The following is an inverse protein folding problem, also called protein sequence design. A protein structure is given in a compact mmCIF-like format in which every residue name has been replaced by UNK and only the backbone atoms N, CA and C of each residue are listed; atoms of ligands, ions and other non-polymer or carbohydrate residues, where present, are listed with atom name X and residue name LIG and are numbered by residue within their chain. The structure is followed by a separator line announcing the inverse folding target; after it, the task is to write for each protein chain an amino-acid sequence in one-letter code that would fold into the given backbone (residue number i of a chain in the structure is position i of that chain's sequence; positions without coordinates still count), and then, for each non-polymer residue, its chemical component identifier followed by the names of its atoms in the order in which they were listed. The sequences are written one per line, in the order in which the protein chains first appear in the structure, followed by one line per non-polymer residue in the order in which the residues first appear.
data_IF_404610975481
#
_entry.id   IF_404610975481
#
_cell.length_a   1.000
_cell.length_b   1.000
_cell.length_c   1.000
_cell.angle_alpha   90.00
_cell.angle_beta   90.00
_cell.angle_gamma   90.00
#
_symmetry.space_group_name_H-M   'P 1'
#
loop_
_entity.id
_entity.type
_entity.pdbx_description
1 polymer ?
#
# COMPACT_ATOMS: atom_id res chain seq x y z
N UNK A 1 20.62 -9.96 2.26
CA UNK A 1 18.99 -9.87 3.02
C UNK A 1 18.29 -11.16 2.93
N UNK A 2 18.21 -11.80 4.06
CA UNK A 2 17.07 -12.90 3.81
C UNK A 2 15.68 -12.69 3.23
N UNK A 3 14.56 -13.65 2.55
CA UNK A 3 13.67 -13.61 2.03
C UNK A 3 12.70 -12.74 3.27
N UNK A 4 13.26 -13.80 4.30
CA UNK A 4 12.53 -13.47 5.51
C UNK A 4 12.82 -11.75 6.06
N UNK A 5 13.70 -11.67 6.06
CA UNK A 5 13.89 -9.97 6.13
C UNK A 5 13.21 -8.91 4.99
N UNK A 6 13.54 -9.44 3.94
CA UNK A 6 12.70 -8.61 2.98
C UNK A 6 11.26 -8.50 3.05
N UNK A 7 10.77 -9.36 3.35
CA UNK A 7 9.14 -9.39 3.81
C UNK A 7 8.45 -8.70 4.78
N UNK A 8 9.77 -8.72 5.54
CA UNK A 8 8.68 -8.27 6.87
C UNK A 8 8.99 -6.94 6.97
N UNK A 9 10.49 -5.86 5.80
CA UNK A 9 10.35 -4.66 6.05
C UNK A 9 9.53 -4.25 4.87
N UNK A 10 9.09 -4.98 3.59
CA UNK A 10 8.10 -4.76 3.26
C UNK A 10 6.80 -4.82 3.57
N UNK A 11 6.41 -5.34 4.81
CA UNK A 11 5.00 -5.26 5.23
C UNK A 11 5.25 -3.63 6.41
N UNK A 12 6.28 -3.81 6.97
CA UNK A 12 6.92 -2.55 7.55
C UNK A 12 7.11 -1.12 6.82
N UNK A 13 7.31 -1.06 5.47
CA UNK A 13 6.81 -0.23 4.31
C UNK A 13 5.40 0.14 4.05
N UNK A 14 4.72 -0.96 3.69
CA UNK A 14 3.33 -1.18 3.70
C UNK A 14 2.45 -0.66 4.60
N UNK A 15 2.71 -0.72 5.94
CA UNK A 15 2.07 -0.21 6.80
C UNK A 15 2.10 1.41 7.46
N UNK A 16 2.98 1.85 7.62
CA UNK A 16 3.88 3.14 7.17
C UNK A 16 3.74 4.19 6.20
N UNK A 17 3.24 3.52 4.85
CA UNK A 17 3.15 4.33 3.79
C UNK A 17 1.48 4.47 3.67
N UNK A 18 1.01 2.99 4.29
CA UNK A 18 -0.96 3.35 3.90
C UNK A 18 -1.05 4.26 5.14
N UNK A 19 -0.57 4.15 6.35
CA UNK A 19 -0.79 5.17 7.35
C UNK A 19 -0.79 6.25 7.40
N UNK A 20 0.30 6.75 6.49
CA UNK A 20 0.51 8.16 5.76
C UNK A 20 -0.61 8.63 5.33
N UNK A 21 -1.11 8.10 3.91
CA UNK A 21 -1.76 8.24 2.91
C UNK A 21 -3.59 8.02 3.51
N UNK A 22 -3.25 6.92 4.36
CA UNK A 22 -4.32 6.78 4.81
C UNK A 22 -5.52 8.03 5.92
N UNK A 23 -4.23 8.30 6.69
CA UNK A 23 -5.20 9.28 7.80
C UNK A 23 -4.95 10.63 7.05
N UNK A 24 -4.17 10.85 6.28
CA UNK A 24 -4.28 12.01 5.22
C UNK A 24 -5.21 12.31 4.37
N UNK A 25 -5.89 10.92 3.41
CA UNK A 25 -6.83 10.79 2.75
C UNK A 25 -8.21 11.20 3.50
N UNK A 26 -8.42 10.54 4.53
CA UNK A 26 -9.51 10.69 5.90
C UNK A 26 -9.65 11.64 6.41
N UNK A 27 -8.28 12.50 7.10
CA UNK A 27 -8.90 13.78 7.99
C UNK A 27 -8.75 14.96 6.88
N UNK A 28 -7.64 15.34 6.03
CA UNK A 28 -7.77 16.57 5.27
C UNK A 28 -7.45 16.35 3.66
N UNK A 29 -8.75 15.66 3.15
CA UNK A 29 -8.57 15.09 1.66
C UNK A 29 -8.63 16.26 0.94
N UNK A 30 -9.19 17.70 1.54
CA UNK A 30 -9.47 18.68 0.37
C UNK A 30 -7.40 19.09 0.74
N UNK A 31 -6.70 18.95 1.40
CA UNK A 31 -5.18 19.49 1.47
C UNK A 31 -4.85 18.76 0.69
N UNK A 32 -4.49 17.37 0.38
CA UNK A 32 -4.00 16.49 -0.83
C UNK A 32 -4.66 16.93 -1.74
N UNK A 33 -5.81 16.94 -2.05
CA UNK A 33 -6.15 17.93 -3.73
C UNK A 33 -5.59 18.88 -3.75
N UNK A 34 -5.18 19.81 -2.94
CA UNK A 34 -4.50 21.28 -2.93
C UNK A 34 -3.18 20.79 -3.05
N UNK A 35 -2.15 19.89 -2.49
CA UNK A 35 -0.81 19.59 -2.70
C UNK A 35 -0.59 19.00 -3.98
N UNK A 36 -1.65 18.36 -4.71
CA UNK A 36 -1.20 17.48 -5.73
C UNK A 36 -1.44 18.54 -6.71
N UNK A 37 -2.58 19.80 -6.57
CA UNK A 37 -3.08 21.05 -7.36
C UNK A 37 -4.08 19.89 -8.80
N UNK A 38 -5.07 19.32 -7.51
CA UNK A 38 -5.94 18.24 -8.17
C UNK A 38 -7.70 18.60 -8.09
N UNK A 39 -8.54 18.15 -8.60
CA UNK A 39 -9.55 19.00 -8.53
C UNK A 39 -10.34 18.12 -7.41
N UNK A 40 -11.23 19.17 -6.27
CA UNK A 40 -11.73 18.42 -5.63
C UNK A 40 -12.98 17.58 -5.58
N UNK A 41 -13.37 16.99 -6.88
CA UNK A 41 -14.36 17.00 -7.00
C UNK A 41 -15.11 15.58 -6.61
N UNK A 42 -14.00 14.96 -5.81
CA UNK A 42 -14.72 13.75 -5.26
C UNK A 42 -13.89 13.44 -3.72
N UNK A 43 -14.20 14.15 -3.32
CA UNK A 43 -13.69 14.27 -1.36
C UNK A 43 -13.73 12.95 -0.03
N UNK A 44 -14.95 12.32 -0.60
CA UNK A 44 -15.77 11.95 -0.09
C UNK A 44 -15.70 10.35 -0.72
N UNK A 45 -14.79 10.34 -1.72
CA UNK A 45 -14.19 8.96 -1.98
C UNK A 45 -12.70 9.12 -1.71
N UNK A 46 -12.52 10.10 -1.35
CA UNK A 46 -10.91 10.15 -1.09
C UNK A 46 -10.78 9.73 0.19
N UNK A 47 -11.67 9.99 1.52
CA UNK A 47 -12.33 9.64 2.50
C UNK A 47 -12.22 8.04 2.47
N UNK A 48 -13.08 7.84 1.52
CA UNK A 48 -13.24 6.18 1.41
C UNK A 48 -12.21 5.25 1.41
N UNK A 49 -11.21 5.78 0.13
CA UNK A 49 -9.89 5.39 -0.38
C UNK A 49 -9.10 5.43 1.26
N UNK A 50 -8.77 6.50 1.70
CA UNK A 50 -8.14 6.56 2.99
C UNK A 50 -8.49 5.32 4.20
N UNK A 51 -10.29 5.43 4.42
CA UNK A 51 -10.42 4.15 5.40
C UNK A 51 -10.00 2.96 4.55
N UNK A 52 -9.97 2.35 3.36
CA UNK A 52 -9.74 1.35 3.12
C UNK A 52 -8.55 0.91 3.54
N UNK A 53 -7.68 2.36 3.11
CA UNK A 53 -5.59 2.10 3.05
C UNK A 53 -5.60 1.59 4.97
N UNK A 54 -6.29 2.30 5.71
CA UNK A 54 -6.08 2.01 7.05
C UNK A 54 -6.82 0.51 7.40
N UNK A 55 -7.72 0.06 6.86
CA UNK A 55 -8.13 -0.81 7.27
C UNK A 55 -7.74 -2.05 6.79
N UNK A 56 -6.90 -2.24 5.21
CA UNK A 56 -6.74 -3.23 4.80
C UNK A 56 -5.20 -3.42 5.22
N UNK A 57 -4.32 -2.34 4.50
CA UNK A 57 -2.97 -2.34 4.73
C UNK A 57 -2.43 -2.17 5.84
N UNK A 58 -2.82 -1.01 6.99
CA UNK A 58 -2.25 -1.05 8.21
C UNK A 58 -2.61 -1.90 9.48
N UNK A 59 -4.08 -1.86 9.48
CA UNK A 59 -4.57 -3.45 10.06
C UNK A 59 -3.88 -4.41 10.04
N UNK A 60 -3.86 -4.83 8.74
CA UNK A 60 -3.36 -6.17 8.38
C UNK A 60 -1.95 -6.40 8.15
N UNK A 61 -0.85 -5.31 7.58
CA UNK A 61 0.12 -5.07 7.87
C UNK A 61 0.68 -5.49 9.43
N UNK A 62 -0.14 -4.79 10.45
CA UNK A 62 0.31 -4.75 11.74
C UNK A 62 -0.14 -5.91 12.12
N UNK A 63 -1.00 -6.90 11.75
CA UNK A 63 -1.92 -8.04 12.36
C UNK A 63 -0.69 -8.92 12.06
N UNK A 64 -0.11 -9.37 10.96
CA UNK A 64 0.68 -9.63 10.40
C UNK A 64 2.29 -9.70 10.80
N UNK A 65 2.36 -8.68 11.08
CA UNK A 65 4.36 -8.40 11.95
C UNK A 65 3.83 -9.12 12.83
N UNK A 66 2.65 -8.83 13.58
CA UNK A 66 2.76 -9.27 15.09
C UNK A 66 2.44 -10.90 15.01
N UNK A 67 1.72 -11.29 14.08
CA UNK A 67 1.45 -12.54 13.74
C UNK A 67 1.54 -13.35 12.88
N UNK A 68 2.85 -13.56 12.19
CA UNK A 68 2.83 -13.94 10.23
C UNK A 68 1.88 -15.11 10.42
N UNK A 69 1.02 -15.04 8.98
CA UNK A 69 0.25 -15.81 8.51
C UNK A 69 0.53 -15.68 7.12
N UNK A 70 0.35 -17.46 6.58
CA UNK A 70 0.46 -17.43 4.91
C UNK A 70 -1.08 -16.68 4.30
N UNK A 71 -2.05 -16.90 5.47
CA UNK A 71 -3.46 -16.32 4.38
C UNK A 71 -3.67 -14.97 4.53
N UNK A 72 -2.57 -14.50 5.73
CA UNK A 72 -2.74 -12.89 6.14
C UNK A 72 -1.74 -12.06 4.91
N UNK A 73 -0.74 -12.78 4.85
CA UNK A 73 0.57 -12.70 3.72
C UNK A 73 0.19 -12.91 2.61
N UNK A 74 -0.80 -13.70 1.92
CA UNK A 74 -1.10 -13.74 0.50
C UNK A 74 -2.63 -12.72 0.06
N UNK A 75 -2.99 -12.37 1.32
CA UNK A 75 -4.15 -10.99 1.40
C UNK A 75 -3.46 -9.67 1.02
N UNK A 76 -2.30 -9.64 2.15
CA UNK A 76 -1.54 -8.35 2.12
C UNK A 76 -0.75 -8.02 -0.05
N UNK A 77 -0.18 -9.15 0.25
CA UNK A 77 0.55 -8.85 -1.28
C UNK A 77 -0.25 -8.85 -2.39
N UNK A 78 -1.76 -9.34 -1.96
CA UNK A 78 -2.78 -9.75 -3.32
C UNK A 78 -3.39 -7.69 -2.99
N UNK A 79 -3.79 -7.07 -2.18
CA UNK A 79 -4.50 -6.07 -1.97
C UNK A 79 -3.62 -4.88 -2.38
N UNK A 80 -2.18 -5.16 -2.24
CA UNK A 80 -0.98 -4.14 -2.29
C UNK A 80 -0.56 -4.49 -3.81
N UNK A 81 -1.09 -5.50 -4.44
CA UNK A 81 -0.88 -5.94 -5.55
C UNK A 81 -1.71 -5.17 -6.73
N UNK A 82 -2.92 -5.22 -6.55
CA UNK A 82 -4.41 -4.11 -6.89
C UNK A 82 -4.46 -3.09 -6.24
N UNK A 83 -4.11 -2.94 -5.76
CA UNK A 83 -3.68 -0.78 -5.42
C UNK A 83 -2.77 -0.44 -6.61
N UNK A 84 -1.32 -1.50 -6.29
CA UNK A 84 -0.25 -0.61 -7.27
C UNK A 84 -0.65 -1.35 -9.10
N UNK A 85 -1.45 -2.07 -8.93
CA UNK A 85 -1.98 -2.14 -10.24
C UNK A 85 -3.15 -1.01 -10.85
N UNK A 86 -4.22 -0.91 -10.07
CA UNK A 86 -5.05 0.06 -10.58
C UNK A 86 -4.51 1.29 -10.75
N UNK A 87 -3.36 1.93 -9.76
CA UNK A 87 -2.66 3.35 -9.48
C UNK A 87 -2.11 3.59 -11.05
N UNK A 88 -1.53 2.57 -11.45
CA UNK A 88 -0.50 2.09 -12.57
C UNK A 88 -1.12 2.55 -14.09
N UNK A 89 -2.34 1.47 -14.28
CA UNK A 89 -3.25 1.60 -15.42
C UNK A 89 -4.05 3.31 -15.09
N UNK A 90 -4.61 3.72 -14.12
CA UNK A 90 -4.66 5.22 -13.88
C UNK A 90 -4.08 6.66 -14.31
N UNK A 91 -2.68 6.22 -14.42
CA UNK A 91 -1.47 6.87 -14.79
C UNK A 91 -1.25 6.74 -15.85
N UNK A 92 -1.47 5.29 -16.31
CA UNK A 92 -1.32 5.33 -18.00
C UNK A 92 -2.10 5.72 -18.71
N UNK A 93 -3.42 5.90 -18.29
CA UNK A 93 -4.44 6.17 -18.74
C UNK A 93 -4.75 7.76 -18.72
N UNK A 94 -4.04 8.60 -17.94
CA UNK A 94 -4.16 10.13 -17.28
C UNK A 94 -5.35 10.45 -16.72
N UNK A 95 -5.75 9.09 -16.31
CA UNK A 95 -7.06 9.55 -14.89
C UNK A 95 -6.95 10.34 -13.42
N UNK A 96 -5.70 11.08 -13.51
CA UNK A 96 -5.40 11.99 -12.82
C UNK A 96 -5.48 13.09 -13.03
N UNK A 97 -6.41 13.70 -12.35
CA UNK A 97 -6.63 15.33 -12.36
C UNK A 97 -5.49 15.98 -11.89
N UNK A 98 -4.46 15.13 -11.26
CA UNK A 98 -3.15 16.27 -10.45
C UNK A 98 -2.22 16.57 -11.65
N UNK A 99 -2.27 18.08 -11.64
CA UNK A 99 -1.21 18.81 -12.36
C UNK A 99 -0.10 18.21 -11.73
N UNK A 100 0.63 17.94 -10.30
CA UNK A 100 1.62 17.66 -9.96
C UNK A 100 1.32 16.21 -9.88
N UNK A 101 1.77 15.65 -11.20
CA UNK A 101 1.44 14.41 -11.78
C UNK A 101 2.97 13.21 -10.83
N UNK A 102 4.52 13.93 -10.96
CA UNK A 102 5.24 13.41 -9.76
C UNK A 102 5.38 12.87 -8.59
N UNK A 103 4.44 13.29 -7.62
CA UNK A 103 3.76 12.65 -6.44
C UNK A 103 3.09 11.67 -6.36
N UNK A 104 2.65 11.20 -7.87
CA UNK A 104 1.83 10.23 -8.02
C UNK A 104 2.47 9.13 -8.66
N UNK A 105 3.60 9.56 -9.91
CA UNK A 105 4.46 8.48 -10.19
C UNK A 105 5.14 8.15 -8.70
N UNK A 106 5.69 8.95 -8.13
CA UNK A 106 6.44 8.10 -6.87
C UNK A 106 5.67 7.47 -6.17
N UNK A 107 4.87 7.55 -5.64
CA UNK A 107 3.45 6.85 -5.24
C UNK A 107 3.30 5.85 -5.60
N UNK A 108 3.29 5.24 -6.84
CA UNK A 108 2.56 4.36 -7.74
C UNK A 108 4.13 3.70 -7.73
N UNK A 109 5.23 3.74 -7.83
CA UNK A 109 6.80 3.11 -7.99
C UNK A 109 6.90 2.29 -6.56
N UNK A 110 6.23 3.30 -5.81
CA UNK A 110 6.71 2.80 -4.46
C UNK A 110 5.23 1.79 -4.25
N UNK A 111 4.46 1.63 -4.65
CA UNK A 111 3.56 0.72 -4.44
C UNK A 111 3.99 -0.28 -5.21
N UNK A 112 4.60 -0.52 -6.81
CA UNK A 112 4.79 -1.77 -7.09
C UNK A 112 6.34 -2.35 -6.67
N UNK A 113 7.07 -1.55 -6.13
CA UNK A 113 8.52 -2.19 -4.59
C UNK A 113 7.58 -2.96 -3.62
N UNK A 114 7.10 -2.13 -3.18
CA UNK A 114 6.51 -2.83 -1.59
C UNK A 114 5.58 -4.32 -2.70
N UNK A 115 4.61 -4.13 -3.12
CA UNK A 115 4.49 -5.44 -3.94
C UNK A 115 4.91 -6.70 -4.25
N UNK A 116 6.50 -5.95 -4.92
CA UNK A 116 7.50 -7.05 -5.26
C UNK A 116 7.38 -7.83 -3.84
N UNK A 117 8.20 -6.64 -2.95
CA UNK A 117 8.62 -6.76 -1.63
C UNK A 117 8.00 -7.76 -0.66
N UNK A 118 6.49 -7.47 -0.89
CA UNK A 118 5.73 -8.48 -0.14
C UNK A 118 5.59 -9.86 -0.73
N UNK A 119 5.97 -10.24 -1.82
CA UNK A 119 6.01 -11.46 -2.80
C UNK A 119 6.14 -12.40 -1.71
N UNK A 120 7.37 -12.50 -1.28
CA UNK A 120 7.58 -13.93 -0.45
C UNK A 120 6.95 -14.18 0.80
N UNK A 121 5.99 -13.16 1.20
CA UNK A 121 5.23 -13.71 2.58
C UNK A 121 3.65 -14.40 1.80
N UNK A 122 3.61 -13.89 0.65
CA UNK A 122 2.61 -14.96 0.12
C UNK A 122 2.63 -16.75 -0.40
N UNK A 123 3.78 -17.04 0.31
CA UNK A 123 4.76 -18.36 -0.04
C UNK A 123 4.89 -19.09 1.48
N UNK A 124 4.60 -20.22 0.75
CA UNK A 124 4.86 -21.35 2.14
C UNK A 124 6.36 -21.31 2.94
N UNK A 125 7.05 -21.10 1.92
CA UNK A 125 8.37 -21.31 2.15
C UNK A 125 9.02 -20.59 3.37
N UNK A 126 8.55 -19.36 2.87
CA UNK A 126 8.40 -18.01 3.53
C UNK A 126 8.69 -18.92 5.97
N UNK A 127 7.60 -19.59 5.80
CA UNK A 127 7.15 -19.82 7.27
C UNK A 127 7.86 -21.19 7.50
N UNK A 128 8.01 -21.89 6.71
CA UNK A 128 8.94 -22.97 7.17
C UNK A 128 10.18 -23.06 7.76
N UNK A 129 10.92 -21.69 6.55
CA UNK A 129 12.48 -21.14 6.68
C UNK A 129 12.21 -19.69 8.22
N UNK A 130 11.37 -19.72 9.37
CA UNK A 130 10.89 -19.27 10.47
C UNK A 130 10.90 -20.62 11.73
N UNK A 131 11.02 -21.58 10.97
CA UNK A 131 10.61 -22.81 12.26
C UNK A 131 12.27 -23.33 12.67
N UNK A 132 12.61 -22.96 11.97
CA UNK A 132 14.26 -23.82 12.20
C UNK A 132 15.19 -22.42 12.98
N UNK A 133 14.76 -21.65 13.77
CA UNK A 133 15.99 -20.47 14.36
C UNK A 133 15.26 -20.58 15.58
#
# INVERSE_FOLDING_TARGET
MTTGTIGKVAMMVNLYASMGYGFFLILVPDLFCDILQAEAVNTAWLRTIGAALLGTNVLGSWLWLKSPSLDMGRVQTATAGLEAFAMSISLLLGEFTADNIWMVQASVVLAIFVTIGLFPTANEDFYDNQIDI
#
